data_IF_162166067794
#
_entry.id   IF_162166067794
#
_cell.length_a   1.000
_cell.length_b   1.000
_cell.length_c   1.000
_cell.angle_alpha   90.00
_cell.angle_beta   90.00
_cell.angle_gamma   90.00
#
_symmetry.space_group_name_H-M   'P 1'
#
loop_
_entity.id
_entity.type
_entity.pdbx_description
1 polymer ?
#
# COMPACT_ATOMS: atom_id res chain seq x y z
N UNK A 1 -6.75 -1.13 -15.61
CA UNK A 1 -7.99 0.03 -15.39
C UNK A 1 -8.62 0.41 -13.66
N UNK A 2 -9.16 -1.21 -13.19
CA UNK A 2 -9.69 -0.84 -11.80
C UNK A 2 -8.21 -1.15 -10.90
N UNK A 3 -7.06 -1.90 -10.67
CA UNK A 3 -6.13 -1.50 -10.08
C UNK A 3 -5.40 -0.53 -9.85
N UNK A 4 -5.52 0.31 -10.62
CA UNK A 4 -5.27 2.14 -10.43
C UNK A 4 -6.55 2.65 -9.72
N UNK A 5 -7.38 2.46 -10.53
CA UNK A 5 -8.52 3.36 -9.14
C UNK A 5 -8.64 2.66 -7.69
N UNK A 6 -7.96 1.32 -7.57
CA UNK A 6 -8.18 0.50 -6.34
C UNK A 6 -6.85 1.47 -5.68
N UNK A 7 -5.73 1.54 -6.24
CA UNK A 7 -4.28 2.52 -6.01
C UNK A 7 -4.68 3.37 -5.00
N UNK A 8 -5.32 4.43 -6.00
CA UNK A 8 -5.70 6.08 -5.64
C UNK A 8 -6.52 6.38 -4.70
N UNK A 9 -7.94 5.04 -4.70
CA UNK A 9 -9.07 5.67 -3.47
C UNK A 9 -9.32 4.40 -2.54
N UNK A 10 -8.28 3.45 -2.26
CA UNK A 10 -8.07 2.63 -1.46
C UNK A 10 -6.86 2.08 -0.92
N UNK A 11 -6.07 2.14 -1.96
CA UNK A 11 -4.83 1.31 -0.81
C UNK A 11 -3.84 2.36 -0.31
N UNK A 12 -3.68 4.01 -1.44
CA UNK A 12 -2.67 4.72 -0.45
C UNK A 12 -3.53 5.31 0.17
N UNK A 13 -4.72 6.26 0.66
CA UNK A 13 -5.69 6.44 1.78
C UNK A 13 -5.49 5.53 2.70
N UNK A 14 -5.79 4.00 2.75
CA UNK A 14 -5.52 3.14 3.86
C UNK A 14 -4.39 2.80 4.49
N UNK A 15 -3.18 3.50 3.51
CA UNK A 15 -2.26 3.39 4.22
C UNK A 15 -1.48 4.79 5.14
N UNK A 16 -2.48 5.78 4.34
CA UNK A 16 -1.98 7.60 4.91
C UNK A 16 -2.30 7.28 6.41
N UNK A 17 -3.79 6.56 6.60
CA UNK A 17 -4.22 7.05 7.90
C UNK A 17 -3.88 5.71 8.98
N UNK A 18 -2.82 4.72 8.57
CA UNK A 18 -1.85 4.27 9.51
C UNK A 18 -0.96 5.46 9.64
N UNK A 19 -0.68 6.07 11.42
CA UNK A 19 -0.59 7.43 11.56
C UNK A 19 1.01 6.74 11.97
N UNK A 20 1.52 5.70 12.76
CA UNK A 20 3.26 5.71 12.69
C UNK A 20 3.61 5.16 11.04
N UNK A 21 3.17 4.22 10.18
CA UNK A 21 3.42 4.10 9.25
C UNK A 21 3.97 5.05 7.81
N UNK A 22 2.80 5.90 7.95
CA UNK A 22 2.80 6.97 7.47
C UNK A 22 4.02 8.28 7.91
N UNK A 23 5.13 8.04 9.25
CA UNK A 23 5.87 8.96 9.00
C UNK A 23 7.22 8.47 8.24
N UNK A 24 7.32 7.32 8.13
CA UNK A 24 8.30 6.70 7.27
C UNK A 24 8.10 7.56 5.75
N UNK A 25 6.78 7.51 5.30
CA UNK A 25 6.77 7.89 4.04
C UNK A 25 7.03 9.55 4.09
N UNK A 26 6.84 10.32 4.65
CA UNK A 26 7.44 12.21 5.04
C UNK A 26 8.50 12.13 5.18
N UNK A 27 9.20 11.40 6.67
CA UNK A 27 10.64 11.53 6.62
C UNK A 27 11.35 10.99 5.66
N UNK A 28 11.24 10.72 4.88
CA UNK A 28 12.07 9.87 3.33
C UNK A 28 12.03 10.68 2.42
N UNK A 29 11.25 11.82 2.36
CA UNK A 29 11.29 13.39 1.81
C UNK A 29 10.74 13.19 0.42
N UNK A 30 10.43 12.34 -0.03
CA UNK A 30 9.89 12.67 -1.36
C UNK A 30 8.47 12.31 -2.11
N UNK A 31 7.74 12.37 -0.32
CA UNK A 31 6.08 12.07 -0.78
C UNK A 31 6.04 13.93 -0.88
N UNK A 32 6.96 14.69 -0.28
CA UNK A 32 5.87 16.18 -0.43
C UNK A 32 6.59 16.70 -1.53
N UNK A 33 7.67 16.64 -2.02
CA UNK A 33 8.17 16.83 -2.95
C UNK A 33 7.76 16.10 -4.95
N UNK A 34 8.17 14.85 -4.32
CA UNK A 34 7.96 13.74 -5.30
C UNK A 34 7.07 12.88 -5.57
N UNK A 35 5.60 13.37 -5.11
CA UNK A 35 4.75 12.54 -4.77
C UNK A 35 4.62 11.46 -6.09
N UNK A 36 4.57 11.90 -7.13
CA UNK A 36 4.03 11.43 -8.54
C UNK A 36 5.18 10.34 -8.85
N UNK A 37 7.08 10.27 -8.07
CA UNK A 37 7.75 9.29 -8.79
C UNK A 37 7.19 7.95 -7.62
N UNK A 38 7.05 8.20 -6.79
CA UNK A 38 6.52 6.96 -5.83
C UNK A 38 5.11 6.43 -6.10
N UNK A 39 4.73 7.24 -6.31
CA UNK A 39 2.97 6.13 -6.85
C UNK A 39 3.20 5.32 -8.21
N UNK A 40 4.34 6.29 -9.13
CA UNK A 40 4.57 5.89 -10.20
C UNK A 40 5.49 4.05 -9.95
N UNK A 41 5.98 4.39 -9.05
CA UNK A 41 7.41 3.12 -8.80
C UNK A 41 6.40 2.03 -7.84
N UNK A 42 5.19 2.32 -7.22
CA UNK A 42 4.43 1.42 -6.62
C UNK A 42 3.12 0.96 -8.00
N UNK A 43 2.85 1.95 -8.90
CA UNK A 43 2.47 1.41 -9.91
C UNK A 43 2.71 0.36 -10.96
N UNK A 44 4.23 0.54 -11.10
CA UNK A 44 5.11 -0.41 -11.66
C UNK A 44 5.45 -1.43 -11.29
N UNK A 45 5.65 -1.30 -9.61
CA UNK A 45 5.89 -3.03 -9.00
C UNK A 45 4.13 -3.55 -9.23
N UNK A 46 3.03 -3.22 -9.22
CA UNK A 46 2.05 -3.84 -9.61
C UNK A 46 1.58 -4.19 -10.77
N UNK A 47 2.16 -3.57 -11.54
CA UNK A 47 2.54 -3.84 -13.26
C UNK A 47 3.50 -5.36 -13.08
N UNK A 48 4.46 -4.93 -12.72
CA UNK A 48 5.83 -6.42 -12.74
C UNK A 48 4.80 -7.74 -11.79
N UNK A 49 4.42 -7.68 -10.72
CA UNK A 49 4.02 -8.74 -9.82
C UNK A 49 2.81 -9.45 -10.38
N UNK A 50 2.03 -8.30 -10.82
CA UNK A 50 0.53 -9.04 -11.15
C UNK A 50 0.24 -9.54 -12.97
N UNK A 51 2.03 -9.35 -13.76
CA UNK A 51 1.86 -9.38 -15.12
C UNK A 51 1.44 -10.96 -15.42
N UNK A 52 1.42 -11.57 -16.20
CA UNK A 52 1.59 -13.19 -16.51
C UNK A 52 2.93 -13.06 -17.17
N UNK A 53 3.27 -14.85 -16.30
CA UNK A 53 4.90 -15.21 -15.89
C UNK A 53 5.78 -14.29 -15.10
N UNK A 54 5.21 -13.01 -14.45
CA UNK A 54 5.98 -12.27 -13.20
C UNK A 54 6.30 -12.72 -12.33
N UNK A 55 5.61 -13.87 -11.93
CA UNK A 55 6.04 -15.01 -10.54
C UNK A 55 6.89 -15.70 -11.09
N UNK A 56 6.96 -16.53 -12.26
CA UNK A 56 7.63 -17.34 -12.58
C UNK A 56 9.39 -16.94 -12.38
N UNK A 57 10.31 -18.37 -12.71
CA UNK A 57 11.74 -18.19 -12.89
C UNK A 57 11.86 -17.39 -13.49
N UNK A 58 12.69 -16.54 -13.34
CA UNK A 58 12.58 -15.59 -13.97
C UNK A 58 11.96 -14.19 -14.76
N UNK A 59 11.09 -14.64 -13.90
CA UNK A 59 9.80 -13.02 -14.19
C UNK A 59 10.31 -12.10 -13.63
N UNK A 60 9.73 -10.72 -14.56
CA UNK A 60 9.78 -9.58 -13.82
C UNK A 60 9.29 -8.89 -12.43
N UNK A 61 8.45 -9.60 -11.65
CA UNK A 61 8.08 -9.45 -10.41
C UNK A 61 8.81 -9.80 -9.28
N UNK A 62 9.46 -11.23 -9.80
CA UNK A 62 10.52 -11.65 -8.69
C UNK A 62 11.49 -10.80 -8.41
N UNK A 63 12.21 -10.15 -9.29
CA UNK A 63 13.09 -9.29 -9.17
C UNK A 63 12.79 -7.62 -8.47
N UNK A 64 11.94 -7.11 -8.94
CA UNK A 64 11.47 -5.96 -8.81
C UNK A 64 10.74 -6.31 -6.98
N UNK A 65 9.91 -7.57 -6.45
CA UNK A 65 9.86 -7.40 -5.36
C UNK A 65 10.98 -7.61 -4.02
N UNK A 66 12.14 -8.51 -4.76
CA UNK A 66 13.43 -8.78 -3.91
C UNK A 66 14.15 -7.10 -4.22
N UNK A 67 14.07 -6.35 -5.05
CA UNK A 67 14.46 -5.21 -5.02
C UNK A 67 14.08 -4.04 -4.12
N UNK A 68 12.13 -4.46 -3.84
CA UNK A 68 12.11 -3.19 -2.97
C UNK A 68 11.85 -3.71 -1.87
N UNK A 69 11.86 -5.16 -1.37
CA UNK A 69 12.59 -5.50 -0.08
C UNK A 69 13.81 -5.22 0.25
N UNK A 70 15.15 -4.95 -0.29
CA UNK A 70 16.45 -4.67 -0.42
C UNK A 70 15.83 -3.08 0.16
N UNK A 71 15.58 -1.89 -0.93
CA UNK A 71 15.01 -0.74 -1.38
C UNK A 71 14.22 -0.40 0.82
N UNK A 72 13.33 -1.53 1.08
CA UNK A 72 12.81 -1.16 2.66
C UNK A 72 14.11 -1.08 3.76
N UNK A 73 15.34 -2.41 3.87
CA UNK A 73 16.03 -2.78 4.62
C UNK A 73 17.18 -1.35 4.09
N UNK A 74 17.20 -0.81 3.63
CA UNK A 74 17.74 0.72 3.14
C UNK A 74 17.27 1.48 3.85
N UNK A 75 16.20 1.65 3.85
CA UNK A 75 15.37 2.94 4.03
C UNK A 75 15.00 2.85 6.08
N UNK A 76 14.72 1.54 6.24
CA UNK A 76 14.64 0.85 7.57
C UNK A 76 15.82 1.71 8.08
N UNK A 77 17.23 1.25 7.85
CA UNK A 77 18.32 1.27 8.24
C UNK A 77 18.60 2.76 8.24
N UNK A 78 18.63 4.04 7.25
CA UNK A 78 18.36 5.37 7.36
C UNK A 78 17.54 6.14 8.45
N UNK A 79 16.06 5.29 8.03
CA UNK A 79 15.69 6.15 8.94
C UNK A 79 15.53 5.83 10.58
N UNK A 80 16.17 4.90 10.95
CA UNK A 80 16.71 4.73 12.25
C UNK A 80 17.39 5.40 13.03
N UNK A 81 18.62 5.67 12.08
CA UNK A 81 19.34 7.12 12.30
C UNK A 81 18.79 8.26 11.70
N UNK A 82 18.12 9.03 11.54
CA UNK A 82 17.49 9.80 11.51
C UNK A 82 17.55 10.83 12.56
N UNK A 83 17.95 11.78 12.74
CA UNK A 83 17.71 12.47 14.18
C UNK A 83 16.62 13.08 14.19
N UNK A 84 15.55 13.33 13.45
CA UNK A 84 14.26 13.25 13.33
C UNK A 84 13.17 12.11 13.58
N UNK A 85 13.55 11.26 13.39
CA UNK A 85 12.91 10.33 13.86
C UNK A 85 12.37 9.71 15.33
N UNK A 86 11.28 9.98 15.51
CA UNK A 86 10.60 9.41 17.11
C UNK A 86 10.75 8.04 17.65
N UNK A 87 11.12 7.64 19.09
CA UNK A 87 10.87 6.22 19.37
C UNK A 87 9.66 5.69 19.05
N UNK A 88 8.33 6.85 19.79
CA UNK A 88 7.35 6.20 19.90
C UNK A 88 6.73 5.67 18.49
N UNK A 89 7.49 6.17 16.98
CA UNK A 89 7.12 5.93 16.02
C UNK A 89 7.33 4.04 15.86
N UNK A 90 8.35 3.56 16.38
CA UNK A 90 8.45 2.65 16.42
C UNK A 90 9.43 2.41 15.27
N UNK A 91 10.06 0.83 14.78
CA UNK A 91 10.55 0.45 13.79
C UNK A 91 10.34 1.09 12.79
N UNK A 92 11.07 1.71 11.69
CA UNK A 92 10.44 1.99 10.40
C UNK A 92 10.12 0.74 9.75
N UNK A 93 9.08 0.42 8.64
CA UNK A 93 9.16 -0.66 7.78
C UNK A 93 8.55 -1.75 8.63
N UNK A 94 8.50 -1.90 9.63
CA UNK A 94 8.13 -3.37 10.20
C UNK A 94 7.20 -4.16 9.39
N UNK A 95 6.87 -5.30 10.27
CA UNK A 95 6.37 -6.31 9.79
C UNK A 95 5.20 -6.18 9.76
N UNK A 96 4.33 -5.33 10.72
CA UNK A 96 2.59 -5.01 10.83
C UNK A 96 2.72 -4.26 9.45
N UNK A 97 3.69 -3.68 9.32
CA UNK A 97 3.08 -1.86 7.98
C UNK A 97 3.74 -2.95 7.29
N UNK A 98 4.09 -3.74 6.65
CA UNK A 98 4.53 -4.22 5.40
C UNK A 98 2.85 -5.30 5.48
N UNK A 99 2.97 -6.05 6.13
CA UNK A 99 1.48 -6.78 5.80
C UNK A 99 0.09 -5.82 5.64
N UNK A 100 -0.02 -5.33 6.34
CA UNK A 100 -0.81 -4.51 5.98
C UNK A 100 -1.13 -3.57 4.97
N UNK A 101 0.47 -2.98 4.29
CA UNK A 101 -0.08 -2.92 3.25
C UNK A 101 0.15 -4.19 1.73
N UNK A 102 0.53 -4.82 2.56
CA UNK A 102 0.20 -6.24 1.24
C UNK A 102 -1.32 -6.42 1.27
N UNK A 103 -2.00 -6.22 2.50
CA UNK A 103 -3.51 -6.36 2.31
C UNK A 103 -4.44 -5.87 1.69
N UNK A 104 -4.17 -4.45 1.52
CA UNK A 104 -4.82 -3.39 0.65
C UNK A 104 -4.71 -3.89 -0.69
N UNK A 105 -3.68 -4.31 -0.97
CA UNK A 105 -4.07 -4.76 -2.64
C UNK A 105 -4.72 -6.83 -2.45
N UNK A 106 -3.99 -7.48 -1.59
CA UNK A 106 -4.30 -8.71 -1.60
C UNK A 106 -6.48 -8.98 -1.58
N UNK A 107 -6.58 -8.16 -0.53
CA UNK A 107 -8.12 -7.80 -0.27
C UNK A 107 -9.26 -7.11 -0.97
N UNK A 108 -8.23 -6.57 -2.75
CA UNK A 108 -8.76 -5.86 -3.39
C UNK A 108 -10.10 -6.34 -4.06
N UNK A 109 -10.56 -7.60 -4.63
CA UNK A 109 -11.58 -8.47 -4.89
C UNK A 109 -12.60 -8.23 -3.40
N UNK A 110 -12.36 -8.10 -2.55
CA UNK A 110 -12.97 -8.06 -1.36
C UNK A 110 -13.87 -6.91 -1.64
N UNK A 111 -12.77 -5.61 -1.48
CA UNK A 111 -13.41 -4.35 -2.15
C UNK A 111 -14.00 -4.30 -2.94
N UNK A 112 -14.02 -4.69 -4.42
CA UNK A 112 -14.97 -4.52 -5.13
C UNK A 112 -15.80 -4.63 -5.53
N UNK A 113 -15.93 -5.96 -5.03
CA UNK A 113 -17.55 -6.76 -4.99
C UNK A 113 -18.49 -5.13 -4.42
N UNK A 114 -18.20 -4.61 -3.39
CA UNK A 114 -18.88 -3.42 -2.77
C UNK A 114 -19.26 -2.37 -3.89
N UNK A 115 -18.43 -2.21 -5.35
CA UNK A 115 -18.61 -1.36 -6.28
C UNK A 115 -19.44 -2.14 -7.28
N UNK A 116 -20.07 -3.79 -6.94
CA UNK A 116 -20.92 -3.92 -8.29
C UNK A 116 -19.76 -5.07 -8.93
N UNK A 117 -18.55 -5.98 -8.83
CA UNK A 117 -17.90 -6.13 -9.27
C UNK A 117 -17.48 -7.69 -8.84
N UNK A 118 -18.23 -8.66 -9.34
CA UNK A 118 -18.47 -9.80 -9.08
C UNK A 118 -17.44 -10.66 -8.76
N UNK A 119 -16.87 -11.70 -8.45
CA UNK A 119 -15.64 -12.25 -8.30
C UNK A 119 -15.91 -13.69 -7.80
N UNK A 120 -15.88 -15.21 -8.47
CA UNK A 120 -15.83 -16.16 -7.44
C UNK A 120 -15.24 -16.57 -6.74
N UNK A 121 -15.51 -17.46 -6.19
CA UNK A 121 -14.72 -17.78 -4.79
C UNK A 121 -13.01 -18.26 -5.26
N UNK A 122 -13.12 -18.96 -6.18
CA UNK A 122 -12.08 -19.25 -6.91
C UNK A 122 -11.06 -18.45 -7.33
N UNK A 123 -11.60 -17.25 -8.03
CA UNK A 123 -10.70 -16.03 -8.62
C UNK A 123 -10.24 -15.04 -7.03
N UNK A 124 -11.07 -15.27 -6.30
CA UNK A 124 -10.80 -14.48 -4.81
C UNK A 124 -9.48 -15.48 -4.42
N UNK A 125 -9.42 -16.43 -4.19
CA UNK A 125 -8.68 -17.09 -3.60
C UNK A 125 -7.31 -17.12 -4.19
N UNK A 126 -7.61 -17.07 -5.85
CA UNK A 126 -5.88 -17.35 -6.64
C UNK A 126 -5.25 -15.71 -6.57
N UNK A 127 -5.91 -14.83 -6.74
CA UNK A 127 -5.73 -13.70 -6.05
C UNK A 127 -5.19 -13.25 -5.01
N UNK A 128 -5.56 -14.11 -4.04
CA UNK A 128 -5.18 -13.61 -2.40
C UNK A 128 -3.82 -14.65 -2.55
N UNK A 129 -4.34 -15.66 -2.71
CA UNK A 129 -2.69 -16.51 -3.04
C UNK A 129 -1.70 -15.67 -4.11
N UNK A 130 -1.58 -15.17 -4.64
CA UNK A 130 -0.66 -14.37 -5.88
C UNK A 130 -0.48 -13.13 -4.38
N UNK A 131 -0.38 -12.83 -4.02
CA UNK A 131 -0.30 -11.49 -3.01
C UNK A 131 0.57 -12.52 -1.71
N UNK A 132 0.09 -13.45 -0.89
CA UNK A 132 0.68 -14.16 -0.28
C UNK A 132 1.95 -14.66 -0.48
N UNK A 133 2.30 -14.99 -2.18
CA UNK A 133 3.58 -15.38 -2.84
C UNK A 133 4.17 -14.19 -2.95
N UNK A 134 3.64 -12.79 -2.95
CA UNK A 134 4.32 -11.64 -3.45
C UNK A 134 4.63 -11.32 -2.02
N UNK A 135 4.14 -11.06 -1.01
CA UNK A 135 4.46 -10.92 0.51
C UNK A 135 5.77 -11.57 0.92
N UNK A 136 5.88 -13.49 0.58
CA UNK A 136 6.92 -14.14 1.12
C UNK A 136 7.84 -13.25 0.31
N UNK A 137 8.44 -13.30 -0.57
CA UNK A 137 9.17 -12.58 -1.54
C UNK A 137 9.54 -11.32 -0.84
N UNK A 138 8.85 -10.64 -0.85
CA UNK A 138 9.05 -9.12 -0.25
C UNK A 138 9.87 -9.25 1.34
N UNK A 139 9.46 -10.83 1.93
CA UNK A 139 10.27 -10.82 3.14
C UNK A 139 9.21 -10.68 4.67
N UNK A 140 7.81 -11.24 4.41
CA UNK A 140 7.06 -10.77 5.23
C UNK A 140 6.99 -12.02 5.96
N UNK A 141 7.19 -12.14 7.27
CA UNK A 141 7.06 -13.59 8.26
C UNK A 141 5.93 -14.26 7.55
N UNK A 142 5.84 -15.99 7.83
CA UNK A 142 5.29 -16.46 7.21
C UNK A 142 3.61 -16.19 8.11
N UNK A 143 3.85 -16.06 9.92
CA UNK A 143 2.84 -15.75 10.59
C UNK A 143 2.17 -14.49 10.52
N UNK A 144 2.52 -13.80 9.60
CA UNK A 144 1.82 -12.35 9.12
C UNK A 144 1.25 -12.80 7.70
N UNK A 145 1.21 -14.09 7.37
CA UNK A 145 0.82 -14.21 5.91
C UNK A 145 -0.24 -14.64 5.60
N UNK A 146 -1.30 -14.35 5.88
CA UNK A 146 -3.10 -14.99 6.11
C UNK A 146 -2.97 -16.05 5.01
N UNK A 147 -3.53 -16.85 5.51
CA UNK A 147 -4.10 -18.46 4.06
C UNK A 147 -4.89 -17.98 3.31
N UNK A 148 -6.23 -17.61 3.89
CA UNK A 148 -7.02 -16.90 2.77
C UNK A 148 -7.88 -15.45 3.11
N UNK A 149 -8.65 -14.91 2.06
CA UNK A 149 -9.18 -13.30 2.58
C UNK A 149 -9.72 -13.71 3.68
N UNK A 150 -10.47 -14.60 4.31
CA UNK A 150 -11.28 -14.00 5.49
C UNK A 150 -10.15 -14.26 6.86
N UNK A 151 -9.25 -14.76 6.94
CA UNK A 151 -8.03 -14.48 8.03
C UNK A 151 -7.26 -13.33 7.17
N UNK A 152 -7.20 -12.69 5.87
CA UNK A 152 -6.86 -11.88 5.48
C UNK A 152 -7.72 -10.61 6.18
N UNK A 153 -9.01 -10.82 6.05
CA UNK A 153 -9.89 -9.79 6.69
C UNK A 153 -9.81 -9.51 8.26
N UNK A 154 -9.81 -10.68 8.96
CA UNK A 154 -9.10 -10.48 10.31
C UNK A 154 -8.04 -9.76 11.04
N UNK A 155 -6.62 -10.44 10.10
CA UNK A 155 -5.57 -9.85 10.37
C UNK A 155 -5.82 -8.01 9.97
N UNK A 156 -6.56 -7.89 9.06
CA UNK A 156 -6.60 -6.20 8.50
C UNK A 156 -7.38 -5.21 9.98
N UNK A 157 -7.99 -6.22 10.09
CA UNK A 157 -9.36 -5.88 11.17
C UNK A 157 -7.97 -5.45 12.75
N UNK A 158 -7.88 -6.45 13.03
CA UNK A 158 -6.73 -6.19 14.15
C UNK A 158 -5.86 -5.29 14.30
N UNK A 159 -4.94 -4.94 12.88
CA UNK A 159 -3.88 -3.99 12.72
C UNK A 159 -4.27 -2.53 12.58
N UNK A 160 -5.60 -2.58 12.41
CA UNK A 160 -6.29 -0.80 11.45
C UNK A 160 -6.81 -0.84 13.07
N UNK A 161 -7.17 -1.75 14.05
CA UNK A 161 -7.53 -0.92 14.95
C UNK A 161 -6.88 0.00 16.15
N UNK A 162 -5.65 -0.69 15.52
CA UNK A 162 -3.96 -0.07 16.06
C UNK A 162 -3.40 0.87 15.64
N UNK A 163 -3.67 0.87 14.50
CA UNK A 163 -2.39 1.90 13.63
C UNK A 163 -3.24 3.34 12.81
N UNK A 164 -4.25 2.59 12.63
CA UNK A 164 -5.49 3.86 11.96
C UNK A 164 -5.43 4.85 13.43
N UNK A 165 -5.29 6.23 13.00
CA UNK A 165 -5.38 7.36 13.74
C UNK A 165 -5.14 8.49 13.35
N UNK A 166 -5.59 9.85 13.54
CA UNK A 166 -5.04 11.21 12.87
C UNK A 166 -3.75 11.06 12.72
N UNK A 167 -3.43 11.92 11.94
CA UNK A 167 -1.39 12.30 11.91
C UNK A 167 -1.55 13.42 11.04
N UNK A 168 -0.60 14.16 11.23
CA UNK A 168 -0.13 15.29 10.40
C UNK A 168 0.22 14.59 9.43
N UNK A 169 1.20 13.94 9.23
CA UNK A 169 1.75 12.98 7.95
C UNK A 169 0.34 12.55 6.82
N UNK A 170 -0.08 11.65 7.78
CA UNK A 170 -1.60 11.46 6.69
C UNK A 170 -2.39 12.06 6.19
N UNK A 171 -2.54 13.21 7.05
CA UNK A 171 -3.20 14.92 6.55
C UNK A 171 -2.24 14.96 5.50
N UNK A 172 -0.90 15.31 5.11
CA UNK A 172 -0.23 15.87 4.11
C UNK A 172 -0.11 14.80 2.98
N UNK A 173 0.30 13.62 3.08
CA UNK A 173 0.17 12.70 1.71
C UNK A 173 -0.85 12.32 1.68
N UNK A 174 -2.15 12.29 2.24
CA UNK A 174 -3.51 12.71 1.61
C UNK A 174 -3.65 14.02 0.43
N UNK A 175 -2.95 14.96 1.27
CA UNK A 175 -3.62 16.07 0.54
C UNK A 175 -2.38 16.20 -0.90
N UNK A 176 -1.33 15.40 -0.78
CA UNK A 176 -0.21 15.38 -1.97
C UNK A 176 -1.24 14.74 -3.02
N UNK A 177 -1.85 13.52 -2.50
CA UNK A 177 -2.80 12.30 -3.17
C UNK A 177 -4.02 13.04 -4.14
N UNK A 178 -4.94 14.00 -3.39
CA UNK A 178 -5.85 14.65 -4.10
C UNK A 178 -5.27 15.68 -5.06
N UNK A 179 -4.03 16.31 -4.51
CA UNK A 179 -3.38 17.30 -5.60
C UNK A 179 -3.01 16.52 -6.49
N UNK A 180 -2.59 15.42 -6.64
CA UNK A 180 -2.06 14.24 -8.25
C UNK A 180 -2.97 14.13 -8.46
N UNK A 181 -4.15 13.64 -8.33
CA UNK A 181 -5.51 12.78 -8.63
C UNK A 181 -5.85 14.30 -9.68
N UNK A 182 -6.24 15.45 -8.88
CA UNK A 182 -6.53 16.63 -9.77
C UNK A 182 -5.91 17.09 -10.85
N UNK A 183 -4.91 16.79 -11.32
CA UNK A 183 -3.51 16.87 -11.92
C UNK A 183 -4.04 15.82 -13.67
N UNK A 184 -4.63 14.87 -12.91
CA UNK A 184 -4.62 13.16 -13.73
C UNK A 184 -5.66 13.27 -14.32
N UNK A 185 -6.97 13.39 -13.68
CA UNK A 185 -8.45 13.01 -14.21
C UNK A 185 -8.84 14.36 -14.94
N UNK A 186 -9.10 14.19 -16.19
CA UNK A 186 -10.12 15.06 -16.84
C UNK A 186 -11.51 15.52 -15.95
N UNK A 187 -11.35 17.64 -15.68
CA UNK A 187 -12.48 18.02 -15.69
C UNK A 187 -12.04 18.25 -14.24
N UNK A 188 -12.37 19.80 -13.49
CA UNK A 188 -12.24 20.29 -12.76
C UNK A 188 -13.25 19.53 -11.74
N UNK A 189 -12.62 18.81 -10.28
CA UNK A 189 -13.50 18.68 -9.20
C UNK A 189 -13.88 20.34 -8.40
N UNK A 190 -14.10 21.47 -9.21
CA UNK A 190 -14.89 22.00 -8.20
C UNK A 190 -15.63 21.85 -6.97
N UNK A 191 -14.90 21.80 -5.52
CA UNK A 191 -15.88 21.69 -5.01
C UNK A 191 -16.54 23.34 -4.67
N UNK A 192 -17.97 23.39 -5.66
CA UNK A 192 -18.25 24.94 -5.21
C UNK A 192 -18.69 24.83 -3.59
N UNK A 193 -18.32 25.75 -3.08
CA UNK A 193 -18.96 25.73 -1.79
C UNK A 193 -20.20 26.19 -1.56
N UNK A 194 -21.05 24.87 -1.31
CA UNK A 194 -22.59 25.05 -1.21
C UNK A 194 -22.43 25.29 0.15
N UNK A 195 -22.46 26.42 0.27
CA UNK A 195 -23.24 27.18 1.57
C UNK A 195 -24.66 27.05 1.69
N UNK A 196 -24.72 26.52 2.45
CA UNK A 196 -26.43 26.61 2.94
C UNK A 196 -26.38 27.22 4.43
#
# INVERSE_FOLDING_TARGET
MQMALALFTWSLPSCYACAKGAQVLVSTGRIDKYVNYRIVETSQFLMDVMAEGGLERGGRGVRTAQKIRLLHATIRYHVRHYPKWQPEWGTPINQEDQAITLLTFALLPHTLTKLGLDFTPAEQDAFFHCWRVIGHILGIDASLLPRDPNEGQQLWDAITRRQVAPSEAGRTLTHSLINYMKELVPGTISMASRRC
#
